data_IF_420801506564
#
_entry.id   IF_420801506564
#
_cell.length_a   1.000
_cell.length_b   1.000
_cell.length_c   1.000
_cell.angle_alpha   90.00
_cell.angle_beta   90.00
_cell.angle_gamma   90.00
#
_symmetry.space_group_name_H-M   'P 1'
#
loop_
_entity.id
_entity.type
_entity.pdbx_description
1 polymer ?
#
# COMPACT_ATOMS: atom_id res chain seq x y z
N UNK A 1 -61.22 -65.94 18.32
CA UNK A 1 -61.47 -64.31 18.99
C UNK A 1 -60.09 -63.58 18.48
N UNK A 2 -59.78 -62.75 17.39
CA UNK A 2 -60.15 -61.60 17.15
C UNK A 2 -60.08 -60.63 18.79
N UNK A 3 -59.12 -59.67 18.59
CA UNK A 3 -58.94 -58.39 17.41
C UNK A 3 -57.70 -58.06 17.38
N UNK A 4 -56.93 -57.63 16.64
CA UNK A 4 -56.71 -56.00 15.44
C UNK A 4 -56.85 -55.11 16.14
N UNK A 5 -56.21 -54.15 16.56
CA UNK A 5 -54.94 -53.61 16.01
C UNK A 5 -54.80 -51.73 16.22
N UNK A 6 -53.74 -50.82 15.89
CA UNK A 6 -52.15 -50.60 16.06
C UNK A 6 -52.03 -48.99 16.63
N UNK A 7 -50.99 -48.57 16.07
CA UNK A 7 -49.38 -48.33 16.24
C UNK A 7 -49.43 -47.09 17.04
N UNK A 8 -48.07 -47.19 16.97
CA UNK A 8 -47.11 -46.12 17.49
C UNK A 8 -45.72 -46.34 16.99
N UNK A 9 -45.12 -45.37 16.21
CA UNK A 9 -43.56 -45.41 15.61
C UNK A 9 -42.62 -44.95 16.69
N UNK A 10 -41.29 -45.36 16.95
CA UNK A 10 -40.36 -44.44 17.08
C UNK A 10 -39.02 -44.98 16.34
N UNK A 11 -38.55 -44.30 15.27
CA UNK A 11 -37.12 -44.33 15.05
C UNK A 11 -36.58 -43.79 15.86
N UNK A 12 -34.91 -44.31 16.41
CA UNK A 12 -34.05 -43.68 17.25
C UNK A 12 -32.75 -43.54 16.13
N UNK A 13 -32.35 -42.76 15.43
CA UNK A 13 -31.20 -42.94 14.60
C UNK A 13 -30.04 -41.74 15.51
N UNK A 14 -28.63 -42.69 16.07
CA UNK A 14 -27.89 -42.03 16.49
C UNK A 14 -26.90 -41.28 15.72
N UNK A 15 -26.76 -39.84 15.59
CA UNK A 15 -25.85 -39.31 15.32
C UNK A 15 -25.04 -39.11 16.55
N UNK A 16 -23.78 -39.26 16.28
CA UNK A 16 -22.22 -38.95 16.64
C UNK A 16 -22.02 -37.55 16.46
N UNK A 17 -22.12 -36.33 16.77
CA UNK A 17 -21.13 -35.25 16.43
C UNK A 17 -19.90 -35.41 16.80
N UNK A 18 -19.12 -34.78 16.11
CA UNK A 18 -17.32 -34.66 16.17
C UNK A 18 -17.46 -33.20 16.44
N UNK A 19 -16.78 -32.24 17.75
CA UNK A 19 -16.67 -31.55 17.72
C UNK A 19 -14.92 -31.48 18.05
N UNK A 20 -14.33 -30.74 17.30
CA UNK A 20 -13.15 -29.75 16.87
C UNK A 20 -13.22 -28.51 17.82
N UNK A 21 -13.40 -28.14 18.92
CA UNK A 21 -12.93 -26.95 19.38
C UNK A 21 -11.52 -26.58 19.47
N UNK A 22 -11.14 -25.58 18.46
CA UNK A 22 -10.02 -25.30 18.67
C UNK A 22 -10.19 -23.39 18.07
N UNK A 23 -9.64 -22.86 19.03
CA UNK A 23 -9.88 -21.33 19.41
C UNK A 23 -8.87 -21.00 20.32
N UNK A 24 -7.52 -21.14 19.10
CA UNK A 24 -6.60 -20.34 20.42
C UNK A 24 -6.34 -18.76 20.11
N UNK A 25 -6.88 -18.04 20.96
CA UNK A 25 -7.08 -16.44 20.52
C UNK A 25 -5.30 -16.42 21.50
N UNK A 26 -4.04 -15.75 20.13
CA UNK A 26 -3.20 -15.33 20.85
C UNK A 26 -3.36 -14.07 21.08
N UNK A 27 -3.64 -13.66 22.89
CA UNK A 27 -3.69 -12.51 23.34
C UNK A 27 -1.97 -11.90 23.21
N UNK A 28 -1.64 -10.91 22.86
CA UNK A 28 -0.58 -10.22 22.62
C UNK A 28 -0.07 -9.32 24.09
N UNK A 29 0.62 -9.18 24.03
CA UNK A 29 1.22 -8.11 25.29
C UNK A 29 -0.01 -7.27 26.03
N UNK A 30 -0.40 -7.18 26.54
CA UNK A 30 -0.94 -5.60 27.33
C UNK A 30 0.22 -4.97 28.39
N UNK A 31 0.26 -3.92 27.99
CA UNK A 31 0.52 -2.67 29.04
C UNK A 31 -0.54 -1.90 29.23
N UNK A 32 -0.53 -1.44 30.47
CA UNK A 32 -1.76 -0.97 30.90
C UNK A 32 -2.17 0.35 30.23
N UNK A 33 -3.50 0.48 29.58
CA UNK A 33 -3.82 1.30 28.96
C UNK A 33 -5.29 1.24 27.99
N UNK A 34 -6.46 2.18 27.62
CA UNK A 34 -7.51 1.31 26.71
C UNK A 34 -7.05 1.81 25.00
N UNK A 35 -5.52 1.49 25.04
CA UNK A 35 -5.12 1.10 23.74
C UNK A 35 -4.98 -0.31 23.71
N UNK A 36 -5.18 -0.61 22.50
CA UNK A 36 -4.95 -2.33 22.29
C UNK A 36 -4.17 -2.59 20.41
N UNK A 37 -3.63 -3.07 20.83
CA UNK A 37 -2.45 -3.38 19.19
C UNK A 37 -4.16 -4.07 18.24
N UNK A 38 -4.18 -3.42 17.12
CA UNK A 38 -4.95 -4.11 15.89
C UNK A 38 -4.35 -4.77 15.20
N UNK A 39 -4.92 -5.31 14.03
CA UNK A 39 -3.97 -5.98 12.83
C UNK A 39 -3.96 -5.03 11.87
N UNK A 40 -2.82 -4.21 11.31
CA UNK A 40 -2.52 -3.16 10.58
C UNK A 40 -3.21 -3.60 9.05
N UNK A 41 -3.60 -5.09 8.85
CA UNK A 41 -4.29 -5.55 7.39
C UNK A 41 -6.09 -5.46 7.31
N UNK A 42 -6.18 -5.47 9.03
CA UNK A 42 -7.53 -5.14 8.86
C UNK A 42 -8.73 -3.64 7.94
N UNK A 43 -9.65 -4.58 7.77
CA UNK A 43 -10.68 -3.55 6.79
C UNK A 43 -10.77 -2.53 7.54
N UNK A 44 -10.85 -0.91 7.56
CA UNK A 44 -11.05 -0.15 8.64
C UNK A 44 -12.57 -0.24 7.99
N UNK A 45 -13.34 0.21 9.57
CA UNK A 45 -15.27 0.46 8.77
C UNK A 45 -14.92 2.05 9.96
N UNK A 46 -14.60 2.78 10.50
CA UNK A 46 -14.55 3.38 11.46
C UNK A 46 -15.33 4.75 10.85
N UNK A 47 -14.71 5.45 9.19
CA UNK A 47 -15.61 5.83 8.75
C UNK A 47 -15.35 5.79 7.03
N UNK A 48 -15.91 6.94 6.36
CA UNK A 48 -15.43 6.83 5.16
C UNK A 48 -14.62 7.77 4.65
N UNK A 49 -13.73 8.20 5.71
CA UNK A 49 -12.51 9.38 5.10
C UNK A 49 -11.33 8.37 4.99
N UNK A 50 -10.38 9.12 4.36
CA UNK A 50 -9.22 7.75 3.84
C UNK A 50 -8.66 7.76 4.48
N UNK A 51 -8.67 6.12 4.39
CA UNK A 51 -8.15 5.56 5.77
C UNK A 51 -6.71 4.42 5.73
N UNK A 52 -6.37 3.56 6.87
CA UNK A 52 -5.08 2.64 6.55
C UNK A 52 -5.48 1.81 5.39
N UNK A 53 -6.56 1.03 5.20
CA UNK A 53 -6.69 0.05 4.37
C UNK A 53 -6.97 0.85 2.93
N UNK A 54 -7.50 1.62 2.43
CA UNK A 54 -7.40 2.56 1.31
C UNK A 54 -5.91 2.57 0.75
N UNK A 55 -4.96 3.14 1.63
CA UNK A 55 -3.49 2.86 1.46
C UNK A 55 -2.58 2.10 1.41
N UNK A 56 -3.26 1.44 2.00
CA UNK A 56 -2.74 -0.39 1.49
C UNK A 56 -3.03 -0.98 0.42
N UNK A 57 -4.56 -0.72 0.23
CA UNK A 57 -4.85 -0.98 -1.08
C UNK A 57 -4.46 -0.44 -2.77
N UNK A 58 -3.91 0.58 -2.57
CA UNK A 58 -3.99 1.65 -3.45
C UNK A 58 -2.09 1.36 -3.40
N UNK A 59 -1.42 1.03 -2.49
CA UNK A 59 -0.09 0.70 -2.49
C UNK A 59 0.32 -0.54 -3.23
N UNK A 60 -0.88 -1.44 -2.69
CA UNK A 60 -0.25 -2.67 -3.54
C UNK A 60 -0.44 -3.07 -5.00
N UNK A 61 -2.18 -2.60 -5.01
CA UNK A 61 -2.55 -2.78 -6.24
C UNK A 61 -1.64 -1.71 -7.75
N UNK A 62 -1.22 -0.61 -6.75
CA UNK A 62 -0.10 0.17 -8.16
C UNK A 62 1.31 -0.46 -8.38
N UNK A 63 2.07 -1.27 -6.97
CA UNK A 63 3.05 -1.84 -7.01
C UNK A 63 2.98 -3.38 -7.74
N UNK A 64 1.87 -3.62 -7.87
CA UNK A 64 1.87 -5.48 -8.66
C UNK A 64 1.62 -5.19 -9.85
N UNK A 65 0.74 -3.96 -10.30
CA UNK A 65 0.87 -3.61 -11.65
C UNK A 65 1.78 -3.08 -12.42
N UNK A 66 2.79 -1.97 -12.11
CA UNK A 66 4.00 -1.29 -12.39
C UNK A 66 5.12 -2.59 -12.74
N UNK A 67 5.11 -3.66 -11.60
CA UNK A 67 5.99 -4.53 -11.25
C UNK A 67 5.88 -5.42 -12.94
N UNK A 68 4.95 -5.31 -13.65
CA UNK A 68 4.13 -6.47 -14.62
C UNK A 68 4.24 -5.50 -15.60
N UNK A 69 4.43 -4.25 -15.65
CA UNK A 69 4.64 -3.48 -16.83
C UNK A 69 6.11 -3.58 -17.64
N UNK A 70 5.67 -3.57 -18.87
CA UNK A 70 6.76 -3.80 -19.90
C UNK A 70 8.51 -2.90 -19.81
N UNK A 71 8.03 -1.78 -18.98
CA UNK A 71 9.35 -0.79 -18.77
C UNK A 71 9.83 -1.55 -17.14
N UNK A 72 9.06 -2.16 -16.62
CA UNK A 72 9.88 -3.23 -15.51
C UNK A 72 10.48 -4.78 -16.01
N UNK A 73 9.18 -5.17 -16.41
CA UNK A 73 9.47 -6.93 -17.31
C UNK A 73 10.81 -6.82 -18.17
N UNK A 74 10.51 -5.97 -19.39
CA UNK A 74 11.23 -6.08 -20.56
C UNK A 74 12.86 -5.21 -20.21
N UNK A 75 12.99 -4.99 -19.14
CA UNK A 75 14.53 -4.07 -18.72
C UNK A 75 15.81 -4.70 -19.01
N UNK A 76 16.67 -4.49 -19.53
CA UNK A 76 17.75 -5.25 -19.39
C UNK A 76 18.50 -4.99 -18.90
N UNK A 77 18.29 -3.49 -17.94
CA UNK A 77 19.16 -3.27 -16.60
C UNK A 77 18.24 -2.80 -15.43
N UNK A 78 18.26 -3.41 -14.34
CA UNK A 78 17.39 -2.83 -13.02
C UNK A 78 17.07 -1.25 -13.88
N UNK A 79 16.01 -1.08 -13.80
CA UNK A 79 15.40 0.59 -13.83
C UNK A 79 15.90 1.52 -12.63
N UNK A 80 16.43 2.76 -12.80
CA UNK A 80 16.53 3.51 -11.70
C UNK A 80 15.37 4.92 -12.05
N UNK A 81 14.41 4.72 -10.67
CA UNK A 81 12.95 5.41 -10.82
C UNK A 81 12.91 6.71 -10.12
N UNK A 82 12.50 8.37 -10.16
CA UNK A 82 12.61 9.32 -9.21
C UNK A 82 11.08 9.03 -8.70
N UNK A 83 10.67 9.06 -7.77
CA UNK A 83 9.38 9.61 -7.20
C UNK A 83 9.29 11.26 -7.51
N UNK A 84 8.29 11.69 -8.16
CA UNK A 84 7.75 12.96 -7.93
C UNK A 84 6.71 13.25 -7.27
N UNK A 85 6.17 14.07 -6.77
CA UNK A 85 4.92 14.95 -6.10
C UNK A 85 3.58 14.19 -6.56
N UNK A 86 3.11 13.64 -5.67
CA UNK A 86 1.93 12.75 -6.07
C UNK A 86 0.94 14.09 -5.18
N UNK A 87 -0.30 14.67 -6.42
CA UNK A 87 -1.15 15.63 -6.19
C UNK A 87 -2.15 15.33 -5.86
N UNK A 88 -2.58 15.41 -4.36
CA UNK A 88 -4.31 15.87 -3.67
C UNK A 88 -4.82 16.98 -3.90
N UNK A 89 -5.94 16.07 -4.82
CA UNK A 89 -6.84 17.04 -5.28
C UNK A 89 -8.23 16.79 -4.07
N UNK A 90 -8.26 16.06 -3.65
CA UNK A 90 -9.24 16.28 -2.74
C UNK A 90 -9.69 17.17 -1.68
N UNK A 91 -11.11 16.93 -1.09
CA UNK A 91 -11.11 18.10 0.19
C UNK A 91 -10.53 17.71 1.62
N UNK A 92 -9.42 17.17 1.80
CA UNK A 92 -9.27 16.00 2.57
C UNK A 92 -7.64 16.17 2.78
N UNK A 93 -7.52 16.56 3.89
CA UNK A 93 -5.25 16.20 4.48
C UNK A 93 -5.48 14.31 3.95
N UNK A 94 -4.41 14.45 2.85
CA UNK A 94 -4.27 12.87 2.65
C UNK A 94 -2.69 13.35 2.48
N UNK A 95 -1.91 12.33 3.05
CA UNK A 95 -0.94 12.06 3.53
C UNK A 95 -0.22 10.94 1.69
N UNK A 96 0.00 12.03 0.86
CA UNK A 96 0.27 11.29 -0.30
C UNK A 96 1.66 11.16 -0.41
N UNK A 97 2.61 11.21 0.44
CA UNK A 97 3.90 11.38 0.74
C UNK A 97 3.67 9.08 1.07
N UNK A 98 3.04 9.31 2.22
CA UNK A 98 2.97 7.65 2.91
C UNK A 98 2.84 6.60 1.79
N UNK A 99 1.79 7.17 0.87
CA UNK A 99 0.87 6.07 -0.45
C UNK A 99 2.49 5.77 -1.04
N UNK A 100 3.30 7.31 -1.80
CA UNK A 100 4.00 6.80 -2.34
C UNK A 100 5.54 5.96 -2.12
N UNK A 101 5.32 6.49 -0.44
CA UNK A 101 6.52 5.80 0.13
C UNK A 101 6.82 3.85 0.60
N UNK A 102 5.15 3.96 0.63
CA UNK A 102 5.10 2.60 1.15
C UNK A 102 5.11 1.76 -0.63
N UNK A 103 4.59 2.18 -1.91
CA UNK A 103 4.76 1.52 -2.82
C UNK A 103 6.58 1.42 -3.25
N UNK A 104 7.46 2.98 -2.89
CA UNK A 104 8.65 2.60 -3.17
C UNK A 104 9.42 1.64 -2.09
N UNK A 105 9.00 1.07 -1.06
CA UNK A 105 9.45 0.11 -0.19
C UNK A 105 9.23 -1.02 -0.68
N UNK A 106 7.81 -1.48 -1.16
CA UNK A 106 7.57 -2.45 -1.86
C UNK A 106 8.13 -2.55 -3.58
N UNK A 107 8.40 -1.67 -4.09
CA UNK A 107 9.52 -1.55 -5.68
C UNK A 107 10.86 -2.27 -5.26
N UNK A 108 11.07 -1.34 -4.36
CA UNK A 108 13.03 -1.88 -4.01
C UNK A 108 12.64 -3.39 -3.04
N UNK A 109 12.06 -3.88 -2.17
CA UNK A 109 11.98 -4.82 -2.11
C UNK A 109 11.78 -6.01 -2.50
N UNK A 110 11.09 -5.34 -3.89
CA UNK A 110 11.37 -7.01 -5.76
C UNK A 110 12.83 -6.90 -5.89
N UNK A 111 13.91 -6.14 -5.74
CA UNK A 111 14.74 -5.83 -6.29
C UNK A 111 14.48 -5.28 -8.14
N UNK A 112 13.20 -5.15 -8.53
CA UNK A 112 13.33 -5.20 -9.96
C UNK A 112 13.11 -3.34 -10.12
N UNK A 113 13.32 -2.27 -9.42
CA UNK A 113 13.36 -1.05 -9.34
C UNK A 113 14.44 -0.56 -8.56
N UNK A 114 15.36 0.76 -8.57
CA UNK A 114 16.06 1.11 -7.65
C UNK A 114 15.83 2.22 -7.56
N UNK A 115 15.32 3.39 -6.73
CA UNK A 115 15.40 4.85 -6.45
C UNK A 115 16.59 5.66 -6.71
N UNK A 116 16.69 6.89 -7.53
CA UNK A 116 17.12 8.03 -7.42
C UNK A 116 16.88 8.56 -5.91
N UNK A 117 17.95 9.22 -5.41
CA UNK A 117 17.44 10.25 -4.30
C UNK A 117 16.99 11.20 -5.10
N UNK A 118 15.48 11.57 -4.41
CA UNK A 118 14.42 12.47 -4.71
C UNK A 118 15.23 13.76 -4.37
N UNK A 119 14.51 14.73 -4.92
CA UNK A 119 15.17 16.50 -4.89
C UNK A 119 15.43 16.69 -3.15
N UNK A 120 14.10 16.67 -2.64
CA UNK A 120 13.84 16.37 -1.43
C UNK A 120 15.34 15.87 -0.46
N UNK A 121 15.50 14.89 -0.59
CA UNK A 121 16.70 14.01 0.06
C UNK A 121 18.61 14.19 -0.26
N UNK A 122 17.92 15.17 -1.39
CA UNK A 122 19.55 15.47 -1.89
C UNK A 122 20.51 16.00 -1.27
N UNK A 123 19.63 17.12 -0.72
CA UNK A 123 20.49 17.84 0.49
C UNK A 123 21.58 16.92 1.80
N UNK A 124 20.92 16.27 2.00
CA UNK A 124 21.19 15.21 3.13
C UNK A 124 22.61 14.35 2.48
N UNK A 125 22.17 13.95 1.06
CA UNK A 125 23.53 13.15 0.25
C UNK A 125 24.52 14.16 0.29
N UNK A 126 24.24 15.05 -0.01
CA UNK A 126 25.26 16.61 -0.46
C UNK A 126 26.28 16.76 1.06
N UNK A 127 25.54 17.09 1.64
CA UNK A 127 25.85 17.41 3.65
C UNK A 127 26.51 15.51 3.53
N UNK A 128 26.47 14.50 3.36
CA UNK A 128 27.54 13.80 3.70
C UNK A 128 28.19 13.26 3.13
N UNK A 129 28.22 13.61 1.73
CA UNK A 129 28.91 13.49 0.55
C UNK A 129 30.31 14.57 0.91
N UNK A 130 30.01 15.76 1.20
CA UNK A 130 30.88 17.57 1.85
C UNK A 130 31.77 16.16 3.30
N UNK A 131 30.89 15.72 4.25
CA UNK A 131 31.71 15.58 5.19
C UNK A 131 32.86 14.54 5.17
N UNK A 132 32.50 13.25 3.96
CA UNK A 132 33.53 12.54 3.76
C UNK A 132 34.94 13.22 2.94
N UNK A 133 34.47 14.77 2.34
CA UNK A 133 35.55 14.89 1.28
C UNK A 133 36.26 15.90 1.81
N UNK A 134 35.27 16.62 2.61
CA UNK A 134 36.17 17.81 2.93
C UNK A 134 36.78 17.65 4.37
N UNK A 135 36.08 17.18 5.51
CA UNK A 135 36.41 17.07 6.82
C UNK A 135 38.35 16.51 7.37
N UNK A 136 38.69 15.86 5.83
CA UNK A 136 39.81 15.61 6.21
C UNK A 136 39.87 13.88 7.61
N UNK A 137 38.71 13.61 7.63
CA UNK A 137 38.72 12.36 8.91
C UNK A 137 38.41 11.00 8.29
N UNK A 138 38.34 10.83 6.46
CA UNK A 138 37.97 9.43 6.22
C UNK A 138 39.62 9.11 5.22
N UNK A 139 39.49 8.25 5.41
CA UNK A 139 40.54 7.26 4.18
C UNK A 139 39.96 7.43 2.71
N UNK A 140 40.96 7.82 2.02
CA UNK A 140 41.08 8.06 0.50
C UNK A 140 40.27 6.90 -0.70
N UNK A 141 40.65 5.69 0.19
CA UNK A 141 40.44 4.40 -0.43
C UNK A 141 38.53 4.21 0.02
N UNK A 142 37.87 4.59 -0.41
CA UNK A 142 36.54 3.76 -0.21
C UNK A 142 35.60 5.11 0.09
N UNK A 143 36.09 6.45 -0.14
CA UNK A 143 35.26 7.33 0.44
C UNK A 143 34.23 7.37 -1.41
N UNK A 144 32.94 7.69 -1.18
CA UNK A 144 31.48 8.35 -2.29
C UNK A 144 32.63 9.45 -2.75
N UNK A 145 32.46 9.35 -3.99
CA UNK A 145 33.06 10.85 -4.91
C UNK A 145 31.47 11.71 -5.45
N UNK A 146 32.08 12.88 -5.53
CA UNK A 146 31.13 13.82 -5.47
C UNK A 146 30.64 13.63 -7.50
N UNK A 147 29.51 14.29 -7.79
CA UNK A 147 29.23 13.78 -9.10
C UNK A 147 29.04 12.40 -9.86
N UNK A 148 28.75 11.86 -8.86
CA UNK A 148 28.87 10.07 -9.09
C UNK A 148 27.06 9.58 -8.85
N UNK A 149 26.03 10.60 -8.37
CA UNK A 149 24.83 10.43 -7.92
C UNK A 149 24.36 9.48 -9.85
N UNK A 150 23.99 8.60 -9.84
CA UNK A 150 22.84 8.32 -10.97
C UNK A 150 22.12 9.16 -10.85
N UNK A 151 21.51 9.19 -12.49
CA UNK A 151 19.96 9.94 -12.55
C UNK A 151 19.05 9.14 -12.83
N UNK A 152 17.87 8.83 -12.80
CA UNK A 152 16.55 8.07 -13.07
C UNK A 152 16.23 7.93 -14.41
N UNK A 153 16.08 6.92 -14.83
CA UNK A 153 15.71 6.95 -16.26
C UNK A 153 13.85 7.35 -16.38
N UNK A 154 13.77 6.79 -15.22
CA UNK A 154 11.83 7.32 -15.04
C UNK A 154 11.42 7.74 -14.05
N UNK A 155 10.17 8.31 -14.16
CA UNK A 155 9.91 8.93 -12.80
C UNK A 155 8.14 8.68 -12.84
N UNK A 156 8.17 8.03 -11.24
CA UNK A 156 6.70 8.14 -11.16
C UNK A 156 5.61 9.30 -10.44
N UNK A 157 5.26 9.44 -11.01
CA UNK A 157 3.79 10.67 -10.76
C UNK A 157 2.49 10.32 -10.94
N UNK A 158 2.00 11.17 -10.28
CA UNK A 158 0.42 10.84 -10.00
C UNK A 158 -0.59 11.77 -9.23
N UNK A 159 -1.90 11.71 -9.13
CA UNK A 159 -2.54 12.24 -8.06
C UNK A 159 -4.02 11.80 -7.64
N UNK A 160 -4.39 11.63 -6.11
CA UNK A 160 -5.23 11.50 -6.00
C UNK A 160 -6.64 12.32 -5.77
N UNK A 161 -8.06 12.17 -6.72
CA UNK A 161 -8.70 12.88 -5.96
C UNK A 161 -10.55 12.25 -5.54
N UNK A 162 -11.50 12.93 -5.67
CA UNK A 162 -12.61 12.74 -4.81
C UNK A 162 -13.88 13.36 -5.10
N UNK A 163 -14.95 12.46 -5.25
CA UNK A 163 -16.04 13.02 -5.50
C UNK A 163 -17.22 12.23 -4.20
N UNK A 164 -17.67 13.62 -3.39
CA UNK A 164 -17.96 13.68 -2.35
C UNK A 164 -20.30 13.63 -2.41
N UNK A 165 -20.59 12.54 -2.21
CA UNK A 165 -21.75 13.19 -2.65
C UNK A 165 -22.62 12.81 -1.11
N UNK A 166 -23.90 13.37 -0.78
CA UNK A 166 -24.50 13.58 0.56
C UNK A 166 -26.52 13.72 0.38
N UNK A 167 -26.64 13.47 1.21
CA UNK A 167 -28.17 13.22 1.20
C UNK A 167 -28.63 13.32 2.63
N UNK A 168 -29.72 13.35 3.09
CA UNK A 168 -30.08 12.94 4.80
C UNK A 168 -29.66 12.16 5.29
N UNK A 169 -29.81 11.00 4.54
CA UNK A 169 -29.37 9.55 5.24
C UNK A 169 -28.21 8.80 4.84
N UNK A 170 -27.29 9.62 3.94
CA UNK A 170 -26.53 8.91 3.47
C UNK A 170 -25.36 9.55 2.90
N UNK A 171 -24.13 9.28 3.37
CA UNK A 171 -22.63 10.39 2.58
C UNK A 171 -21.82 9.04 1.79
N UNK A 172 -21.90 9.24 0.94
CA UNK A 172 -21.20 8.72 -0.41
C UNK A 172 -19.76 9.23 -0.97
N UNK A 173 -18.40 8.26 -1.09
CA UNK A 173 -17.01 9.06 -1.43
C UNK A 173 -16.68 8.31 -1.96
N UNK A 174 -16.18 8.53 -3.42
CA UNK A 174 -15.61 8.24 -4.03
C UNK A 174 -14.03 8.60 -4.16
N UNK A 175 -13.23 7.80 -4.36
CA UNK A 175 -11.75 8.65 -4.46
C UNK A 175 -11.22 7.46 -5.65
N UNK A 176 -10.76 8.43 -6.94
CA UNK A 176 -9.66 8.04 -7.29
C UNK A 176 -8.23 8.41 -7.81
N UNK A 177 -7.24 7.29 -7.03
CA UNK A 177 -5.88 7.19 -6.95
C UNK A 177 -5.04 6.96 -8.79
N UNK A 178 -4.45 7.64 -9.53
CA UNK A 178 -3.89 7.81 -10.51
C UNK A 178 -2.22 7.77 -10.38
N UNK A 179 -1.61 7.16 -10.79
CA UNK A 179 0.12 6.69 -10.79
C UNK A 179 0.26 6.57 -12.68
N UNK A 180 1.51 7.03 -13.22
CA UNK A 180 1.82 6.74 -14.07
C UNK A 180 3.40 6.74 -14.13
N UNK A 181 4.42 6.13 -14.88
CA UNK A 181 5.35 5.65 -14.89
C UNK A 181 5.56 6.69 -16.46
N UNK A 182 6.44 8.03 -16.32
CA UNK A 182 7.21 8.50 -17.51
C UNK A 182 8.82 8.63 -17.75
N UNK A 183 9.26 8.20 -18.74
CA UNK A 183 10.53 8.06 -19.38
C UNK A 183 10.97 9.41 -19.35
N UNK A 184 12.07 9.87 -18.51
CA UNK A 184 12.41 11.24 -18.17
C UNK A 184 13.27 11.76 -19.67
N UNK A 185 14.05 11.01 -20.59
CA UNK A 185 14.36 11.14 -21.72
C UNK A 185 13.69 11.85 -22.70
N UNK A 186 12.86 10.27 -23.09
CA UNK A 186 11.62 10.50 -23.99
C UNK A 186 10.27 11.37 -24.33
N UNK A 187 10.14 11.48 -22.39
CA UNK A 187 8.86 12.14 -22.19
C UNK A 187 7.83 11.26 -22.52
N UNK A 188 8.11 10.16 -22.75
CA UNK A 188 6.60 8.94 -22.47
C UNK A 188 6.55 8.35 -21.78
N UNK A 189 4.77 8.24 -21.38
CA UNK A 189 3.95 7.49 -20.83
C UNK A 189 4.22 6.00 -20.67
N UNK A 190 5.23 5.15 -19.92
CA UNK A 190 5.46 3.67 -20.46
C UNK A 190 4.82 2.64 -19.94
N UNK A 191 4.53 3.35 -18.44
CA UNK A 191 3.25 2.64 -17.41
C UNK A 191 1.90 3.70 -17.03
N UNK A 192 1.02 3.24 -17.02
CA UNK A 192 -0.03 4.66 -16.09
C UNK A 192 -1.48 3.40 -15.59
N UNK A 193 -1.51 3.67 -13.97
CA UNK A 193 -2.80 2.84 -13.58
C UNK A 193 -3.42 3.71 -12.90
N UNK A 194 -5.10 3.16 -12.42
CA UNK A 194 -5.34 3.61 -11.49
C UNK A 194 -6.09 2.92 -10.00
N UNK A 195 -6.83 3.13 -9.19
CA UNK A 195 -7.40 2.59 -8.54
C UNK A 195 -8.73 3.70 -7.97
N UNK A 196 -9.57 2.54 -7.98
CA UNK A 196 -11.12 3.52 -7.50
C UNK A 196 -11.24 2.73 -6.15
N UNK A 197 -11.94 3.96 -5.49
CA UNK A 197 -12.49 3.14 -3.93
C UNK A 197 -13.68 4.04 -3.34
N UNK A 198 -14.57 3.45 -3.50
CA UNK A 198 -16.14 4.06 -3.05
C UNK A 198 -16.46 2.96 -1.72
N UNK A 199 -16.95 4.33 -0.59
CA UNK A 199 -17.28 3.77 0.48
C UNK A 199 -18.36 5.00 0.70
N UNK A 200 -19.38 3.88 1.47
CA UNK A 200 -20.46 4.65 1.82
C UNK A 200 -21.15 4.69 3.30
N UNK A 201 -21.55 5.73 3.74
CA UNK A 201 -22.18 5.69 5.05
C UNK A 201 -23.28 5.88 5.35
N UNK A 202 -24.05 5.11 6.40
CA UNK A 202 -25.42 5.74 6.90
C UNK A 202 -25.13 7.16 7.77
N UNK A 203 -26.11 8.03 7.54
CA UNK A 203 -25.89 9.34 9.16
C UNK A 203 -27.06 9.10 9.83
#
# INVERSE_FOLDING_TARGET
>A
MMSFSPPRLSAAALCSAVVLSGCANVAGPHVGGNVQYGDARAVETVTNEFGSTDLQTIAESMTRSLLQSRAITGARETPIVALAEVKNKTSEYIDTRAITEKIRVQLTKSGAVKFAVSTNEMQNQLDELTRQNQTGLYKNKGKARIGQMQGSRYRLEGSISSIVKRSSSTKDVFYLFNLSLVDNESGLLEWADEKEIRKTSAR
#
